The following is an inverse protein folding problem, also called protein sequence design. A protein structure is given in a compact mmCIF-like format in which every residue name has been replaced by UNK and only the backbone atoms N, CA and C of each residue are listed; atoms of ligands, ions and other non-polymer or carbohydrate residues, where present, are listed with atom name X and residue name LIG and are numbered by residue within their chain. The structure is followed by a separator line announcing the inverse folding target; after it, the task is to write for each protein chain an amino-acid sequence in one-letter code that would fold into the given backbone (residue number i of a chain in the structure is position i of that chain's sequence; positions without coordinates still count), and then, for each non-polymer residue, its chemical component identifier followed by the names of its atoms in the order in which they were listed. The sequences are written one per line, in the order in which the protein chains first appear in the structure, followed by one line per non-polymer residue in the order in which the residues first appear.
data_IF_060338580699
#
_entry.id   IF_060338580699
#
_cell.length_a   1.000
_cell.length_b   1.000
_cell.length_c   1.000
_cell.angle_alpha   90.00
_cell.angle_beta   90.00
_cell.angle_gamma   90.00
#
_symmetry.space_group_name_H-M   'P 1'
#
loop_
_entity.id
_entity.type
_entity.pdbx_description
1 polymer ?
#
# COMPACT_ATOMS: atom_id res chain seq x y z
N UNK A 1 -11.84 -12.72 -27.59
CA UNK A 1 -12.05 -10.88 -27.67
C UNK A 1 -13.36 -11.06 -26.99
N UNK A 2 -13.08 -11.72 -25.76
CA UNK A 2 -14.35 -11.40 -24.59
C UNK A 2 -13.87 -11.75 -22.95
N UNK A 3 -12.42 -11.22 -22.42
CA UNK A 3 -12.78 -11.25 -21.18
C UNK A 3 -11.97 -9.75 -20.48
N UNK A 4 -12.10 -9.02 -21.03
CA UNK A 4 -11.51 -7.57 -21.05
C UNK A 4 -13.11 -6.94 -19.70
N UNK A 5 -13.99 -7.01 -19.82
CA UNK A 5 -14.94 -6.80 -19.32
C UNK A 5 -15.73 -6.36 -17.99
N UNK A 6 -14.90 -8.26 -16.96
CA UNK A 6 -15.68 -7.64 -15.54
C UNK A 6 -14.63 -7.48 -14.83
N UNK A 7 -13.64 -6.69 -14.94
CA UNK A 7 -12.78 -5.76 -14.20
C UNK A 7 -12.62 -4.52 -13.78
N UNK A 8 -14.36 -3.93 -14.60
CA UNK A 8 -14.94 -2.59 -14.38
C UNK A 8 -15.92 -2.44 -13.21
N UNK A 9 -15.95 -3.34 -12.15
CA UNK A 9 -17.10 -3.16 -11.34
C UNK A 9 -16.60 -3.08 -9.83
N UNK A 10 -16.67 -1.88 -8.85
CA UNK A 10 -15.30 -1.81 -8.13
C UNK A 10 -16.07 -2.76 -7.11
N UNK A 11 -17.49 -3.00 -6.65
CA UNK A 11 -18.63 -3.90 -5.98
C UNK A 11 -17.82 -5.02 -5.63
N UNK A 12 -17.66 -5.85 -7.50
CA UNK A 12 -17.13 -7.45 -7.91
C UNK A 12 -15.25 -7.15 -7.21
N UNK A 13 -14.74 -6.03 -7.00
CA UNK A 13 -13.18 -6.38 -6.62
C UNK A 13 -13.00 -6.32 -5.15
N UNK A 14 -14.04 -5.44 -4.63
CA UNK A 14 -14.26 -4.92 -3.30
C UNK A 14 -15.27 -6.79 -2.17
N UNK A 15 -15.97 -7.45 -3.46
CA UNK A 15 -16.32 -8.55 -2.67
C UNK A 15 -15.48 -9.58 -2.96
N UNK A 16 -14.73 -9.72 -4.02
CA UNK A 16 -13.28 -10.91 -3.96
C UNK A 16 -12.68 -10.30 -2.55
N UNK A 17 -11.48 -9.41 -2.76
CA UNK A 17 -10.91 -8.69 -1.80
C UNK A 17 -11.28 -9.53 -0.39
N UNK A 18 -13.04 -8.96 -0.01
CA UNK A 18 -13.83 -9.67 1.49
C UNK A 18 -13.98 -10.90 0.90
N UNK A 19 -14.18 -11.72 0.15
CA UNK A 19 -14.45 -13.06 -0.17
C UNK A 19 -13.89 -13.95 0.25
N UNK A 20 -12.61 -13.91 -0.66
CA UNK A 20 -11.24 -14.69 0.17
C UNK A 20 -10.22 -14.27 0.94
N UNK A 21 -10.82 -13.52 1.18
CA UNK A 21 -10.19 -13.01 2.55
C UNK A 21 -10.67 -13.39 3.91
N UNK A 22 -12.81 -13.77 3.67
CA UNK A 22 -13.52 -13.73 4.89
C UNK A 22 -13.21 -15.67 4.64
N UNK A 23 -12.96 -16.14 3.66
CA UNK A 23 -12.43 -17.61 3.55
C UNK A 23 -11.10 -17.90 5.00
N UNK A 24 -9.79 -17.34 3.90
CA UNK A 24 -8.98 -17.27 5.10
C UNK A 24 -8.89 -17.08 6.74
N UNK A 25 -10.03 -15.48 6.82
CA UNK A 25 -10.24 -15.35 8.47
C UNK A 25 -10.79 -16.16 9.54
N UNK A 26 -11.94 -16.67 8.50
CA UNK A 26 -13.23 -17.88 8.86
C UNK A 26 -12.27 -18.99 9.31
N UNK A 27 -11.75 -19.41 8.63
CA UNK A 27 -10.56 -20.38 8.86
C UNK A 27 -10.11 -20.33 10.13
N UNK A 28 -8.69 -19.36 9.89
CA UNK A 28 -8.22 -18.73 11.16
C UNK A 28 -8.85 -18.32 12.34
N UNK A 29 -10.23 -17.68 12.27
CA UNK A 29 -10.90 -17.22 13.42
C UNK A 29 -11.64 -18.44 14.41
N UNK A 30 -12.03 -19.39 13.38
CA UNK A 30 -12.40 -20.87 14.18
C UNK A 30 -11.28 -21.62 15.60
N UNK A 31 -9.99 -21.52 14.75
CA UNK A 31 -8.99 -21.73 15.98
C UNK A 31 -8.66 -20.69 16.92
N UNK A 32 -9.06 -19.20 17.27
CA UNK A 32 -8.69 -18.03 18.12
C UNK A 32 -10.11 -18.12 18.87
N UNK A 33 -9.12 -17.84 19.92
CA UNK A 33 -9.85 -17.50 21.30
C UNK A 33 -11.04 -16.75 20.84
N UNK A 34 -12.23 -16.80 21.57
CA UNK A 34 -13.04 -16.05 22.26
C UNK A 34 -12.13 -14.10 21.92
N UNK A 35 -11.26 -14.31 22.69
CA UNK A 35 -10.80 -12.67 23.73
C UNK A 35 -10.01 -12.53 22.19
N UNK A 36 -9.32 -12.94 21.45
CA UNK A 36 -8.35 -12.62 20.30
C UNK A 36 -9.88 -11.96 19.13
N UNK A 37 -10.93 -13.20 19.12
CA UNK A 37 -11.22 -12.85 17.43
C UNK A 37 -12.31 -11.24 18.28
N UNK A 38 -12.22 -11.06 19.55
CA UNK A 38 -13.27 -9.71 19.85
C UNK A 38 -11.93 -8.12 19.41
N UNK A 39 -11.18 -8.93 19.80
CA UNK A 39 -9.73 -7.77 19.59
C UNK A 39 -9.30 -7.39 18.43
N UNK A 40 -9.11 -8.29 17.35
CA UNK A 40 -9.67 -8.28 16.02
C UNK A 40 -10.58 -7.57 15.05
N UNK A 41 -11.99 -7.88 16.01
CA UNK A 41 -13.45 -7.29 15.35
C UNK A 41 -13.05 -5.77 15.94
N UNK A 42 -13.00 -5.37 16.86
CA UNK A 42 -12.67 -4.30 17.37
C UNK A 42 -11.37 -3.21 16.74
N UNK A 43 -10.35 -3.50 16.48
CA UNK A 43 -9.13 -3.17 15.35
C UNK A 43 -9.69 -2.78 14.06
N UNK A 44 -10.50 -3.87 13.82
CA UNK A 44 -11.27 -3.70 12.08
C UNK A 44 -12.22 -2.81 12.46
N UNK A 45 -13.14 -2.74 13.49
CA UNK A 45 -14.48 -1.44 13.19
C UNK A 45 -13.38 0.18 13.77
N UNK A 46 -12.84 -0.02 14.31
CA UNK A 46 -11.74 1.30 14.56
C UNK A 46 -10.91 1.80 13.16
N UNK A 47 -10.24 0.69 12.24
CA UNK A 47 -9.82 0.79 11.27
C UNK A 47 -10.96 1.60 9.63
N UNK A 48 -12.01 0.61 9.94
CA UNK A 48 -12.85 1.36 9.12
C UNK A 48 -14.23 2.45 9.16
N UNK A 49 -14.03 2.87 10.88
CA UNK A 49 -14.31 3.97 11.01
C UNK A 49 -13.90 4.77 10.74
N UNK A 50 -12.35 5.10 10.81
CA UNK A 50 -11.30 6.05 10.62
C UNK A 50 -11.50 6.39 9.03
N UNK A 51 -11.35 5.56 8.23
CA UNK A 51 -11.99 5.65 6.83
C UNK A 51 -12.24 5.97 6.08
N UNK A 52 -14.07 6.28 7.14
CA UNK A 52 -15.33 6.75 6.70
C UNK A 52 -14.89 7.99 7.18
N UNK A 53 -14.68 8.43 8.73
CA UNK A 53 -14.13 10.20 8.71
C UNK A 53 -13.52 10.64 8.09
N UNK A 54 -12.30 10.21 8.16
CA UNK A 54 -11.28 10.60 7.38
C UNK A 54 -11.45 10.88 5.49
N UNK A 55 -12.01 9.89 5.23
CA UNK A 55 -12.55 10.51 3.66
C UNK A 55 -14.11 11.89 3.50
N UNK A 56 -14.60 11.55 5.01
CA UNK A 56 -15.49 12.85 4.98
C UNK A 56 -15.17 14.26 4.91
N UNK A 57 -14.12 14.17 5.97
CA UNK A 57 -13.59 15.57 7.00
C UNK A 57 -12.16 15.68 6.74
N UNK A 58 -11.28 14.76 6.03
CA UNK A 58 -9.89 15.34 5.96
C UNK A 58 -9.72 14.49 7.12
N UNK A 59 -7.85 14.25 7.22
CA UNK A 59 -7.34 13.40 8.04
C UNK A 59 -6.93 14.59 9.39
N UNK A 60 -7.01 15.60 9.10
CA UNK A 60 -6.58 17.09 9.98
C UNK A 60 -7.64 17.24 11.19
N UNK A 61 -9.07 17.26 10.34
CA UNK A 61 -10.08 17.35 10.89
C UNK A 61 -10.75 16.81 11.54
N UNK A 62 -10.56 15.55 11.42
CA UNK A 62 -10.88 14.34 12.37
C UNK A 62 -10.66 14.18 13.71
N UNK A 63 -11.18 13.76 14.54
CA UNK A 63 -10.83 13.28 16.21
C UNK A 63 -11.04 12.17 16.38
N UNK A 64 -9.48 11.32 17.36
CA UNK A 64 -10.17 10.71 17.83
C UNK A 64 -11.64 10.16 18.47
N UNK A 65 -12.41 10.90 19.11
CA UNK A 65 -13.59 11.15 19.42
C UNK A 65 -14.82 11.08 18.16
N UNK A 66 -14.50 11.81 17.50
CA UNK A 66 -15.24 11.24 16.04
C UNK A 66 -15.36 9.60 15.40
N UNK A 67 -14.37 9.12 15.20
CA UNK A 67 -13.75 7.61 15.02
C UNK A 67 -14.56 6.39 15.66
N UNK A 68 -14.43 6.95 16.78
CA UNK A 68 -14.44 6.40 17.94
C UNK A 68 -16.20 6.39 18.34
N UNK A 69 -16.63 7.56 17.69
CA UNK A 69 -18.22 7.47 17.74
C UNK A 69 -18.55 6.78 16.38
N UNK A 70 -17.93 6.70 15.49
CA UNK A 70 -18.11 5.98 14.24
C UNK A 70 -18.00 4.56 14.62
N UNK A 71 -17.62 4.18 15.04
CA UNK A 71 -16.91 2.97 15.55
C UNK A 71 -18.14 2.13 16.74
N UNK A 72 -19.02 3.04 17.22
CA UNK A 72 -19.88 2.74 18.34
C UNK A 72 -18.95 2.17 19.53
N UNK A 73 -17.52 2.51 19.80
CA UNK A 73 -16.57 2.34 20.54
C UNK A 73 -16.66 3.52 21.56
N UNK A 74 -16.10 3.13 23.24
CA UNK A 74 -15.69 3.89 23.58
C UNK A 74 -14.24 4.57 23.75
N UNK A 75 -13.86 5.74 23.94
CA UNK A 75 -12.93 6.34 23.60
C UNK A 75 -11.44 5.84 24.17
N UNK A 76 -11.83 5.25 25.16
CA UNK A 76 -10.80 4.23 26.09
C UNK A 76 -10.27 3.30 25.10
N UNK A 77 -10.87 2.83 24.77
CA UNK A 77 -10.69 1.67 23.88
C UNK A 77 -9.56 2.06 22.74
N UNK A 78 -9.73 2.89 21.84
CA UNK A 78 -9.11 3.29 20.70
C UNK A 78 -7.51 2.91 21.31
N UNK A 79 -6.60 3.51 22.61
CA UNK A 79 -5.61 3.55 22.87
C UNK A 79 -5.12 1.95 23.78
N UNK A 80 -5.98 0.92 23.69
CA UNK A 80 -6.09 -0.28 23.47
C UNK A 80 -4.88 -0.60 22.02
N UNK A 81 -5.12 -0.17 21.35
CA UNK A 81 -4.72 -0.55 19.60
C UNK A 81 -3.93 0.55 19.03
N UNK A 82 -4.10 1.62 19.12
CA UNK A 82 -3.21 2.50 18.89
C UNK A 82 -2.94 3.82 19.95
N UNK A 83 -1.35 4.04 19.48
CA UNK A 83 -1.11 5.34 20.46
C UNK A 83 -1.43 6.49 20.00
N UNK A 84 -1.59 6.64 19.18
CA UNK A 84 -2.09 8.13 18.25
C UNK A 84 -3.11 7.85 16.77
N UNK A 85 -3.10 8.94 16.23
CA UNK A 85 -4.46 9.16 15.37
C UNK A 85 -3.25 9.03 13.89
N UNK A 86 -1.69 8.94 14.52
CA UNK A 86 -0.58 8.79 13.36
C UNK A 86 -0.65 7.36 13.37
N UNK A 87 -0.52 6.43 14.31
CA UNK A 87 -0.33 5.16 14.19
C UNK A 87 -1.32 4.34 13.68
N UNK A 88 -2.33 4.60 13.96
CA UNK A 88 -3.65 3.80 13.14
C UNK A 88 -3.88 4.57 11.54
N UNK A 89 -3.28 5.69 11.18
CA UNK A 89 -2.91 6.18 9.55
C UNK A 89 -1.72 5.19 9.14
N UNK A 90 -0.73 4.71 9.89
CA UNK A 90 0.77 3.95 9.12
C UNK A 90 -0.35 2.31 9.59
N UNK A 91 -0.81 2.37 10.19
CA UNK A 91 -1.59 0.54 10.21
C UNK A 91 -2.79 0.61 8.85
N UNK A 92 -3.40 2.09 8.15
CA UNK A 92 -3.80 1.86 6.93
C UNK A 92 -2.95 1.66 5.86
N UNK A 93 -1.46 2.20 5.91
CA UNK A 93 -0.37 2.26 5.22
C UNK A 93 -0.16 0.19 5.04
N UNK A 94 -0.09 -0.56 6.09
CA UNK A 94 0.02 -1.71 6.20
C UNK A 94 -1.06 -2.56 5.65
N UNK A 95 -1.85 -1.81 5.45
CA UNK A 95 -3.13 -2.73 4.23
C UNK A 95 -2.68 -2.38 3.01
N UNK A 96 -1.86 -1.54 2.48
CA UNK A 96 -1.74 -1.44 1.43
C UNK A 96 -0.34 -2.38 1.22
N UNK A 97 0.86 -2.61 1.95
CA UNK A 97 1.61 -3.67 1.75
C UNK A 97 1.21 -4.97 1.61
N UNK A 98 -0.20 -5.14 2.32
CA UNK A 98 -0.56 -6.75 2.69
C UNK A 98 -1.15 -7.13 1.00
N UNK A 99 -2.12 -5.72 0.43
CA UNK A 99 -2.63 -5.96 -0.79
C UNK A 99 -1.79 -5.78 -1.69
N UNK A 100 -0.44 -5.14 -2.11
CA UNK A 100 0.48 -5.18 -2.88
C UNK A 100 0.79 -7.04 -3.08
N UNK A 101 0.97 -7.14 -2.00
CA UNK A 101 1.77 -8.95 -1.43
C UNK A 101 0.77 -10.00 -1.72
N UNK A 102 -0.56 -9.47 -1.78
CA UNK A 102 -1.45 -10.87 -2.14
C UNK A 102 -1.68 -10.45 -4.11
N UNK A 103 -1.42 -9.63 -4.38
CA UNK A 103 -2.12 -9.22 -6.07
C UNK A 103 -0.40 -10.04 -6.65
N UNK A 104 0.61 -9.46 -5.96
CA UNK A 104 1.83 -10.28 -6.41
C UNK A 104 1.91 -11.94 -6.28
N UNK A 105 1.34 -11.97 -5.45
CA UNK A 105 1.35 -13.58 -5.24
C UNK A 105 0.43 -14.35 -6.45
N UNK A 106 -0.42 -13.69 -6.66
CA UNK A 106 -1.37 -14.38 -7.20
C UNK A 106 -0.49 -14.14 -9.12
N UNK A 107 0.24 -13.05 -9.29
CA UNK A 107 0.38 -12.61 -10.30
C UNK A 107 1.94 -13.47 -10.83
N UNK A 108 2.69 -14.12 -9.64
CA UNK A 108 3.76 -15.10 -9.21
C UNK A 108 2.90 -16.32 -9.77
N UNK A 109 2.20 -16.34 -9.18
CA UNK A 109 1.47 -18.46 -9.51
C UNK A 109 0.85 -17.96 -10.79
N UNK A 110 0.64 -16.83 -11.79
CA UNK A 110 -0.15 -17.36 -12.82
C UNK A 110 1.06 -16.89 -13.97
N UNK A 111 2.84 -17.08 -13.44
CA UNK A 111 4.05 -17.16 -13.99
C UNK A 111 4.39 -15.94 -14.91
N UNK A 112 3.83 -14.89 -14.62
CA UNK A 112 4.20 -13.17 -14.72
C UNK A 112 5.39 -12.91 -14.67
N UNK A 113 6.07 -11.83 -16.15
CA UNK A 113 7.42 -11.37 -15.74
C UNK A 113 7.55 -10.58 -14.77
N UNK A 114 8.99 -10.30 -14.68
CA UNK A 114 8.99 -9.18 -13.39
C UNK A 114 8.20 -8.08 -13.87
N UNK A 115 8.85 -7.39 -15.16
CA UNK A 115 7.73 -5.98 -15.95
C UNK A 115 6.70 -6.07 -15.37
N UNK A 116 5.59 -7.04 -15.40
CA UNK A 116 4.11 -7.35 -15.01
C UNK A 116 3.92 -7.61 -14.18
N UNK A 117 4.77 -8.08 -12.98
CA UNK A 117 4.70 -7.62 -11.87
C UNK A 117 5.04 -6.34 -10.78
N UNK A 118 5.82 -5.74 -11.71
CA UNK A 118 6.01 -4.05 -11.06
C UNK A 118 4.60 -3.35 -11.59
N UNK A 119 4.11 -3.41 -13.02
CA UNK A 119 2.84 -2.91 -13.37
C UNK A 119 1.60 -3.58 -12.75
N UNK A 120 1.26 -4.70 -12.04
CA UNK A 120 0.81 -5.35 -11.38
C UNK A 120 0.55 -4.43 -9.62
N UNK A 121 1.64 -4.20 -8.92
CA UNK A 121 1.94 -3.19 -8.05
C UNK A 121 2.23 -2.21 -8.09
N UNK A 122 2.06 -1.29 -9.20
CA UNK A 122 1.75 -0.03 -9.52
C UNK A 122 0.32 0.24 -9.55
N UNK A 123 -0.92 -0.51 -10.34
CA UNK A 123 -1.91 -0.65 -10.19
C UNK A 123 -2.22 -0.85 -9.20
N UNK A 124 -2.31 -1.69 -8.13
CA UNK A 124 -2.55 -1.54 -6.95
C UNK A 124 -2.12 -0.75 -6.00
N UNK A 125 -1.27 0.21 -5.82
CA UNK A 125 -0.59 0.81 -5.19
C UNK A 125 -1.44 1.97 -5.35
N UNK A 126 -1.84 2.51 -6.93
CA UNK A 126 -2.39 3.80 -7.29
C UNK A 126 -4.05 3.68 -7.44
N UNK A 127 -4.54 2.20 -7.39
CA UNK A 127 -5.72 2.52 -6.76
C UNK A 127 -6.36 2.31 -5.33
N UNK A 128 -5.36 2.08 -4.50
CA UNK A 128 -5.77 2.02 -3.17
C UNK A 128 -5.07 3.84 -2.91
N UNK A 129 -4.21 4.48 -2.95
CA UNK A 129 -4.31 5.72 -2.84
C UNK A 129 -5.28 6.45 -3.76
N UNK A 130 -6.03 6.21 -4.62
CA UNK A 130 -6.83 6.65 -5.16
C UNK A 130 -8.27 6.79 -4.44
N UNK A 131 -8.69 5.54 -3.92
CA UNK A 131 -9.57 5.41 -2.85
C UNK A 131 -9.42 6.01 -1.53
N UNK A 132 -8.15 6.18 -1.45
CA UNK A 132 -7.54 6.50 0.14
C UNK A 132 -7.21 7.77 0.19
N UNK A 133 -7.37 9.09 -0.82
CA UNK A 133 -6.47 10.08 -0.54
C UNK A 133 -6.04 10.42 0.58
N UNK A 134 -6.60 10.20 1.63
CA UNK A 134 -6.48 11.00 3.15
C UNK A 134 -5.03 10.37 3.39
N UNK A 135 -4.79 9.30 2.81
CA UNK A 135 -3.29 8.59 3.04
C UNK A 135 -2.06 9.02 2.42
N UNK A 136 -2.47 9.72 0.75
CA UNK A 136 -1.45 10.20 0.21
C UNK A 136 -0.02 11.32 1.19
N UNK A 137 -0.56 12.24 1.41
CA UNK A 137 0.31 12.73 2.49
C UNK A 137 1.48 12.60 3.30
N UNK A 138 1.09 10.66 3.78
CA UNK A 138 1.84 10.07 4.56
C UNK A 138 2.60 9.10 3.61
N UNK A 139 2.01 8.88 3.04
CA UNK A 139 2.77 7.83 1.46
C UNK A 139 3.89 9.00 0.69
N UNK A 140 3.42 10.08 0.96
CA UNK A 140 4.61 10.61 0.29
C UNK A 140 5.60 11.09 0.92
N UNK A 141 5.27 11.80 2.21
CA UNK A 141 6.40 11.94 3.33
C UNK A 141 7.23 10.94 3.39
N UNK A 142 6.87 9.71 4.11
CA UNK A 142 7.23 8.20 4.26
C UNK A 142 8.76 7.97 3.40
N UNK A 143 8.55 8.61 2.06
CA UNK A 143 9.62 8.02 1.46
C UNK A 143 11.12 9.82 1.34
N UNK A 144 10.70 10.80 2.11
CA UNK A 144 11.84 11.35 2.37
C UNK A 144 12.22 10.94 3.68
N UNK A 145 11.98 10.51 4.81
CA UNK A 145 12.62 10.12 5.88
C UNK A 145 13.50 8.76 5.66
N UNK A 146 13.45 8.47 4.75
CA UNK A 146 14.27 7.54 4.30
C UNK A 146 15.96 7.88 3.40
N UNK A 147 15.28 9.07 3.10
CA UNK A 147 16.79 9.67 2.24
C UNK A 147 17.36 10.31 3.38
N UNK A 148 16.98 10.89 4.32
CA UNK A 148 17.92 11.59 5.67
C UNK A 148 18.24 10.66 6.65
N UNK A 149 18.31 9.65 7.19
CA UNK A 149 19.08 8.59 7.62
C UNK A 149 20.25 9.58 8.44
N UNK A 150 20.04 10.52 9.30
CA UNK A 150 21.35 11.12 10.26
C UNK A 150 20.95 11.73 11.18
N UNK A 151 21.17 11.30 12.29
CA UNK A 151 21.65 11.68 13.56
C UNK A 151 20.41 12.79 14.22
N UNK A 152 20.20 12.22 15.05
CA UNK A 152 19.83 12.80 16.49
C UNK A 152 18.77 14.16 16.93
N UNK A 153 18.01 13.23 17.75
CA UNK A 153 17.17 14.38 19.28
C UNK A 153 16.36 13.34 19.97
N UNK A 154 16.93 13.10 21.16
CA UNK A 154 16.14 12.45 22.31
C UNK A 154 15.50 11.37 22.06
N UNK A 155 15.67 10.62 21.86
CA UNK A 155 14.41 9.22 22.27
C UNK A 155 14.46 8.57 23.66
N UNK A 156 13.66 8.83 24.62
CA UNK A 156 13.81 8.35 25.87
C UNK A 156 12.85 6.52 24.92
N UNK A 157 13.70 5.41 25.58
CA UNK A 157 13.55 4.57 25.54
C UNK A 157 11.95 3.93 25.45
N UNK A 158 11.26 3.53 24.82
CA UNK A 158 9.77 3.66 25.18
C UNK A 158 10.08 1.87 24.88
N UNK A 159 8.82 1.04 25.82
CA UNK A 159 9.14 -0.42 25.81
C UNK A 159 8.91 -1.29 24.31
N UNK A 160 9.56 -2.48 24.21
CA UNK A 160 10.06 -2.93 23.27
C UNK A 160 8.70 -3.64 22.55
N UNK A 161 7.36 -3.86 23.27
CA UNK A 161 6.18 -4.71 22.55
C UNK A 161 5.25 -3.50 21.37
N UNK A 162 5.64 -2.69 21.44
CA UNK A 162 4.26 -2.52 20.32
C UNK A 162 5.03 -2.09 19.00
N UNK A 163 4.58 -2.06 17.50
CA UNK A 163 5.35 -1.94 16.80
C UNK A 163 4.89 -0.63 16.41
N UNK A 164 6.48 0.06 16.11
CA UNK A 164 6.25 1.33 15.86
C UNK A 164 6.54 2.13 14.75
N UNK A 165 5.74 2.83 13.89
CA UNK A 165 5.08 3.45 12.75
C UNK A 165 6.43 3.36 11.85
N UNK A 166 7.59 3.68 12.32
CA UNK A 166 9.11 3.63 11.80
C UNK A 166 9.31 2.41 10.83
N UNK A 167 8.59 1.34 10.97
CA UNK A 167 9.02 -0.33 10.11
C UNK A 167 7.91 -0.22 9.31
N UNK A 168 6.94 0.35 8.75
CA UNK A 168 6.15 0.18 7.77
C UNK A 168 6.07 0.48 5.90
N UNK A 169 7.10 1.75 6.32
CA UNK A 169 7.17 2.40 4.84
C UNK A 169 8.37 1.65 4.13
N UNK A 170 9.38 1.32 4.60
CA UNK A 170 10.57 0.15 3.97
C UNK A 170 9.72 -0.96 3.15
N UNK A 171 8.85 -1.92 3.75
CA UNK A 171 8.36 -2.75 3.34
C UNK A 171 7.82 -2.69 1.98
N UNK A 172 7.14 -1.54 1.13
CA UNK A 172 6.88 -1.09 -0.24
C UNK A 172 8.21 -0.70 -1.39
N UNK A 173 8.73 -0.39 -0.75
CA UNK A 173 9.79 -0.16 -1.45
C UNK A 173 10.77 -1.15 -1.71
N UNK A 174 10.58 -1.96 -0.58
CA UNK A 174 11.72 -3.45 -0.64
C UNK A 174 11.22 -4.50 -1.60
N UNK A 175 9.70 -4.36 -1.79
CA UNK A 175 8.91 -5.79 -3.21
C UNK A 175 9.27 -4.94 -3.66
N UNK A 176 9.04 -3.55 -4.10
CA UNK A 176 9.37 -3.31 -6.00
C UNK A 176 10.64 -3.29 -5.78
N UNK A 177 12.17 -3.17 -4.61
CA UNK A 177 13.43 -3.42 -5.15
C UNK A 177 13.71 -4.78 -5.47
N UNK A 178 13.03 -5.91 -4.66
CA UNK A 178 13.26 -6.86 -5.05
C UNK A 178 12.85 -7.93 -6.38
N UNK A 179 11.20 -7.39 -6.68
CA UNK A 179 11.00 -7.74 -7.94
C UNK A 179 11.97 -7.32 -9.46
N UNK A 180 12.73 -5.66 -9.09
CA UNK A 180 13.69 -5.48 -9.63
C UNK A 180 14.93 -5.94 -9.83
N UNK A 181 15.63 -6.99 -9.00
CA UNK A 181 16.62 -7.48 -8.90
C UNK A 181 16.39 -8.67 -9.63
N UNK A 182 15.57 -9.10 -9.26
CA UNK A 182 14.93 -10.45 -10.15
C UNK A 182 14.99 -10.52 -11.41
N UNK A 183 13.67 -9.83 -11.84
CA UNK A 183 14.54 -8.64 -13.38
C UNK A 183 15.52 -8.31 -13.88
N UNK A 184 16.48 -8.33 -13.24
CA UNK A 184 17.70 -8.10 -13.88
C UNK A 184 18.18 -9.17 -13.78
N UNK A 185 18.33 -10.53 -12.88
CA UNK A 185 18.82 -11.47 -13.30
C UNK A 185 18.21 -12.49 -13.76
N UNK A 186 16.89 -12.27 -14.38
CA UNK A 186 16.42 -13.18 -15.13
C UNK A 186 16.64 -12.63 -16.64
N UNK A 187 17.52 -11.27 -16.67
CA UNK A 187 17.47 -10.73 -18.20
C UNK A 187 16.19 -9.98 -18.91
N UNK A 188 15.45 -9.61 -18.26
CA UNK A 188 14.09 -8.97 -18.51
C UNK A 188 14.10 -7.75 -18.26
N UNK A 189 15.05 -6.54 -17.21
CA UNK A 189 15.47 -5.36 -16.87
C UNK A 189 16.80 -5.17 -16.93
N UNK A 190 17.26 -4.04 -17.65
CA UNK A 190 18.56 -4.03 -17.86
C UNK A 190 19.24 -3.71 -16.57
N UNK A 191 20.50 -4.05 -16.86
CA UNK A 191 21.18 -3.86 -15.82
C UNK A 191 22.64 -2.57 -15.70
N UNK A 192 22.66 -2.49 -16.48
CA UNK A 192 23.16 -0.87 -16.93
C UNK A 192 22.61 0.51 -16.06
N UNK A 193 21.36 0.23 -15.31
CA UNK A 193 20.78 1.26 -14.40
C UNK A 193 20.60 0.36 -12.73
N UNK A 194 21.25 0.95 -12.12
CA UNK A 194 21.02 0.81 -10.78
C UNK A 194 19.35 0.32 -9.94
N UNK A 195 19.40 -0.76 -9.53
CA UNK A 195 18.34 -0.90 -8.92
C UNK A 195 17.51 -0.24 -8.11
N UNK A 196 18.20 0.41 -7.46
CA UNK A 196 17.85 1.32 -6.33
C UNK A 196 17.33 2.89 -7.00
N UNK A 197 17.80 2.99 -8.12
CA UNK A 197 17.36 4.22 -8.91
C UNK A 197 15.79 4.16 -9.83
N UNK A 198 15.83 2.42 -9.90
CA UNK A 198 14.59 2.36 -11.18
C UNK A 198 13.47 2.47 -9.86
N UNK A 199 13.85 1.66 -8.21
CA UNK A 199 12.73 1.22 -7.43
C UNK A 199 12.43 3.60 -6.75
N UNK A 200 13.45 4.37 -7.04
CA UNK A 200 13.16 5.30 -6.82
C UNK A 200 12.17 6.12 -7.72
N UNK A 201 12.52 5.74 -8.92
CA UNK A 201 11.62 6.27 -10.17
C UNK A 201 10.31 5.88 -9.95
N UNK A 202 10.32 4.40 -9.33
CA UNK A 202 8.71 4.01 -9.25
C UNK A 202 7.59 4.81 -8.72
N UNK A 203 9.22 5.07 -6.92
CA UNK A 203 8.05 6.27 -5.75
C UNK A 203 7.69 7.33 -6.41
N UNK A 204 8.78 7.87 -7.45
CA UNK A 204 8.58 9.20 -8.07
C UNK A 204 7.23 9.42 -9.12
N UNK A 205 6.44 8.18 -9.25
CA UNK A 205 5.34 8.30 -10.53
C UNK A 205 4.21 8.52 -9.53
N UNK A 206 3.91 8.28 -8.70
CA UNK A 206 2.53 9.03 -7.15
C UNK A 206 3.09 9.80 -7.18
N UNK A 207 4.09 10.68 -6.81
CA UNK A 207 4.05 12.12 -6.74
C UNK A 207 3.97 13.06 -8.03
N UNK A 208 4.67 12.70 -8.60
CA UNK A 208 3.93 13.32 -10.10
C UNK A 208 2.60 13.21 -10.18
N UNK A 209 2.17 12.17 -9.82
CA UNK A 209 0.87 12.14 -10.42
C UNK A 209 -0.39 12.84 -9.29
N UNK A 210 0.32 13.00 -8.49
CA UNK A 210 -0.17 13.56 -7.11
C UNK A 210 -0.07 15.20 -7.62
N UNK A 211 0.49 15.78 -8.46
CA UNK A 211 0.99 17.10 -8.19
C UNK A 211 0.48 17.53 -9.86
N UNK A 212 0.15 16.43 -10.62
CA UNK A 212 -0.30 16.54 -12.08
C UNK A 212 -1.16 17.73 -11.90
N UNK A 213 -1.22 18.31 -13.13
CA UNK A 213 -2.06 19.68 -13.50
C UNK A 213 -3.08 18.87 -15.12
N UNK A 214 -2.34 17.17 -16.06
CA UNK A 214 -2.60 16.83 -16.64
C UNK A 214 -4.52 16.72 -16.79
N UNK A 215 -5.43 16.85 -17.44
CA UNK A 215 -6.91 16.38 -17.50
C UNK A 215 -6.54 14.70 -17.71
N UNK A 216 -6.23 13.97 -16.48
CA UNK A 216 -6.40 12.72 -16.30
C UNK A 216 -6.45 12.24 -15.01
N UNK A 217 -6.99 10.81 -14.97
CA UNK A 217 -7.60 10.78 -13.63
C UNK A 217 -6.33 9.94 -13.17
N UNK A 218 -5.83 10.03 -11.69
CA UNK A 218 -4.81 9.57 -10.80
C UNK A 218 -4.47 8.44 -11.60
N UNK A 219 -5.26 7.20 -11.72
CA UNK A 219 -4.92 5.66 -11.86
C UNK A 219 -4.52 5.65 -13.20
N UNK A 220 -5.06 6.20 -14.48
CA UNK A 220 -4.34 6.92 -15.78
C UNK A 220 -3.36 7.53 -15.84
N UNK A 221 -2.87 7.89 -15.12
CA UNK A 221 -1.85 9.21 -14.69
C UNK A 221 -0.83 8.33 -14.37
N UNK A 222 -0.85 7.24 -13.40
CA UNK A 222 -0.15 6.32 -13.20
C UNK A 222 0.30 5.16 -14.13
N UNK A 223 -0.49 4.97 -14.43
CA UNK A 223 -0.68 3.71 -15.87
C UNK A 223 0.20 4.25 -16.73
N UNK A 224 0.45 5.41 -17.29
CA UNK A 224 0.77 5.90 -18.52
C UNK A 224 2.33 6.28 -18.28
N UNK A 225 2.30 6.87 -16.71
CA UNK A 225 3.94 6.82 -16.32
C UNK A 225 5.09 5.54 -15.75
N UNK A 226 3.65 4.45 -15.63
CA UNK A 226 4.12 2.99 -15.55
C UNK A 226 4.93 2.95 -16.39
N UNK A 227 4.03 2.32 -17.59
CA UNK A 227 4.54 1.72 -19.41
C UNK A 227 5.38 2.76 -19.61
N UNK A 228 5.70 4.08 -19.75
CA UNK A 228 7.05 4.48 -20.22
C UNK A 228 8.37 4.24 -19.18
N UNK A 229 8.42 3.77 -17.99
CA UNK A 229 9.51 3.76 -17.16
C UNK A 229 9.31 2.38 -17.13
N UNK A 230 8.31 1.13 -17.79
CA UNK A 230 8.47 0.43 -18.23
C UNK A 230 9.54 -0.35 -19.61
N UNK A 231 8.97 0.57 -20.18
CA UNK A 231 9.42 0.50 -21.48
C UNK A 231 10.95 0.67 -22.01
N UNK A 232 11.58 2.08 -20.77
CA UNK A 232 12.62 2.47 -20.45
C UNK A 232 13.64 1.66 -19.99
N UNK A 233 13.43 0.62 -19.37
CA UNK A 233 14.14 -0.23 -18.48
C UNK A 233 13.73 -1.43 -18.80
N UNK A 234 13.45 -1.99 -19.88
CA UNK A 234 12.95 -3.34 -20.27
C UNK A 234 14.68 -3.64 -21.36
N UNK A 235 14.91 -4.77 -20.99
CA UNK A 235 16.36 -5.24 -21.89
C UNK A 235 15.93 -5.24 -23.12
N UNK A 236 16.85 -4.13 -23.75
CA UNK A 236 17.00 -4.16 -25.41
C UNK A 236 17.21 -5.54 -25.91
N UNK A 237 17.08 -5.99 -27.17
CA UNK A 237 17.53 -6.91 -27.46
C UNK A 237 18.62 -6.21 -28.31
N UNK A 238 20.06 -6.54 -28.81
CA UNK A 238 21.03 -6.63 -29.20
C UNK A 238 20.67 -6.11 -31.07
N UNK A 239 19.34 -6.75 -31.37
CA UNK A 239 18.59 -6.88 -33.07
C UNK A 239 17.58 -5.16 -33.02
N UNK A 240 17.43 -4.60 -32.07
CA UNK A 240 16.60 -3.54 -31.82
C UNK A 240 17.63 -1.93 -32.04
N UNK A 241 19.36 -2.34 -31.90
CA UNK A 241 20.21 -1.01 -32.16
C UNK A 241 20.30 -0.62 -33.23
#
# INVERSE_FOLDING_TARGET
MRFIFLFSNPLFFAIIVLYDKRKGEVLLEEKMGRRERKKLQSRRMILEAAISEFSKKGYKDTSVADIMSTADLGIGTFYNYFNSKEDLLFSLLGRLSETIRMALAEARAAERTSLELLEVGAHVTAKFLDENRFVMPLFLSASHHVMHGGAEHGAQAMPADKPSSSRMTPQIKQVFTEIIREGQEAGEIRCDVPVDLIAEMFHSLYQAAAFSQLELSFQENIALKTRLLLDGIRKRNEADA
#
